data_IF_620358705155
#
_entry.id   IF_620358705155
#
_cell.length_a   1.000
_cell.length_b   1.000
_cell.length_c   1.000
_cell.angle_alpha   90.00
_cell.angle_beta   90.00
_cell.angle_gamma   90.00
#
_symmetry.space_group_name_H-M   'P 1'
#
loop_
_entity.id
_entity.type
_entity.pdbx_description
1 polymer ?
#
# COMPACT_ATOMS: atom_id res chain seq x y z
N UNK A 1 54.70 -4.05 -2.97
CA UNK A 1 53.79 -3.29 -3.76
C UNK A 1 52.56 -4.17 -3.56
N UNK A 2 52.17 -2.84 -2.48
CA UNK A 2 50.69 -3.26 -1.86
C UNK A 2 49.52 -3.05 -2.86
N UNK A 3 48.54 -4.02 -3.16
CA UNK A 3 47.47 -3.68 -4.17
C UNK A 3 46.25 -3.65 -3.05
N UNK A 4 46.21 -2.19 -3.04
CA UNK A 4 45.69 -1.59 -2.63
C UNK A 4 43.72 -2.13 -3.41
N UNK A 5 43.14 -2.88 -3.03
CA UNK A 5 42.23 -3.33 -3.19
C UNK A 5 40.86 -2.26 -3.38
N UNK A 6 40.62 -1.67 -4.44
CA UNK A 6 39.69 -0.58 -4.75
C UNK A 6 38.38 -1.33 -4.00
N UNK A 7 37.89 -1.53 -2.83
CA UNK A 7 36.62 -1.71 -2.66
C UNK A 7 36.04 -0.48 -2.53
N UNK A 8 34.80 -0.10 -4.02
CA UNK A 8 34.27 1.04 -4.24
C UNK A 8 33.35 1.66 -3.06
N UNK A 9 33.47 2.48 -2.48
CA UNK A 9 32.48 2.70 -1.02
C UNK A 9 31.10 2.63 -1.66
N UNK A 10 30.91 1.69 -0.45
CA UNK A 10 29.17 1.86 -0.50
C UNK A 10 28.22 2.73 0.01
N UNK A 11 27.33 3.16 -0.92
CA UNK A 11 26.39 4.72 -0.61
C UNK A 11 25.47 4.40 1.06
N UNK A 12 24.38 3.02 1.13
CA UNK A 12 24.26 2.88 1.88
C UNK A 12 24.40 0.81 3.04
N UNK A 13 23.77 0.84 3.74
CA UNK A 13 23.93 -0.71 4.46
C UNK A 13 23.01 -1.02 3.24
N UNK A 14 21.51 -0.74 3.36
CA UNK A 14 20.58 -0.88 3.17
C UNK A 14 20.11 -0.23 1.85
N UNK A 15 20.04 -0.90 0.48
CA UNK A 15 18.84 0.08 -0.76
C UNK A 15 17.72 -1.20 -0.52
N UNK A 16 16.83 -0.24 -0.62
CA UNK A 16 14.97 -0.34 -0.17
C UNK A 16 14.66 -0.04 -2.01
N UNK A 17 14.13 -1.13 -2.52
CA UNK A 17 13.58 -1.03 -3.99
C UNK A 17 11.60 -1.08 -3.76
N UNK A 18 11.52 0.17 -4.15
CA UNK A 18 10.08 0.60 -3.81
C UNK A 18 9.92 1.37 -2.40
N UNK A 19 9.18 2.80 -2.62
CA UNK A 19 8.73 3.80 -1.38
C UNK A 19 7.15 3.47 -1.37
N UNK A 20 6.59 2.26 -1.70
CA UNK A 20 5.29 2.65 -0.69
C UNK A 20 5.00 1.71 0.48
N UNK A 21 4.16 1.69 0.38
CA UNK A 21 3.81 1.31 2.27
C UNK A 21 4.87 0.37 3.00
N UNK A 22 5.15 -0.63 2.28
CA UNK A 22 6.17 -1.42 3.06
C UNK A 22 7.37 -1.20 2.79
N UNK A 23 7.99 -0.67 1.91
CA UNK A 23 9.16 0.44 1.49
C UNK A 23 9.64 1.34 2.80
N UNK A 24 8.42 2.61 2.79
CA UNK A 24 8.68 3.26 3.94
C UNK A 24 8.44 2.77 5.30
N UNK A 25 7.75 1.80 5.72
CA UNK A 25 7.72 1.10 6.95
C UNK A 25 9.50 0.55 6.97
N UNK A 26 9.63 0.09 6.36
CA UNK A 26 11.22 -0.66 6.55
C UNK A 26 12.27 0.25 6.88
N UNK A 27 12.06 1.32 5.94
CA UNK A 27 13.16 2.39 6.25
C UNK A 27 12.83 3.25 7.35
N UNK A 28 11.69 3.05 8.09
CA UNK A 28 11.31 4.32 9.33
C UNK A 28 12.00 2.73 10.60
N UNK A 29 11.44 1.73 10.06
CA UNK A 29 12.48 0.70 11.00
C UNK A 29 13.99 0.99 11.24
N UNK A 30 14.71 0.50 9.94
CA UNK A 30 15.72 0.89 9.92
C UNK A 30 16.79 2.34 9.74
N UNK A 31 15.78 3.59 9.98
CA UNK A 31 16.42 4.52 10.20
C UNK A 31 16.07 5.15 11.32
N UNK A 32 15.19 4.64 12.72
CA UNK A 32 15.25 4.83 13.95
C UNK A 32 16.52 3.64 14.92
N UNK A 33 17.29 2.53 13.63
CA UNK A 33 18.27 2.02 14.42
C UNK A 33 19.49 2.76 13.65
N UNK A 34 19.22 4.02 13.34
CA UNK A 34 20.42 4.49 12.78
C UNK A 34 21.38 3.55 11.38
N UNK A 35 20.43 2.77 11.04
CA UNK A 35 20.89 1.90 9.64
C UNK A 35 20.73 2.80 8.52
N UNK A 36 22.06 3.31 7.78
CA UNK A 36 21.86 3.46 6.66
C UNK A 36 21.29 3.09 5.98
N UNK A 37 20.40 3.87 5.25
CA UNK A 37 19.02 3.36 3.80
C UNK A 37 19.09 4.20 3.22
N UNK A 38 18.64 3.70 1.43
CA UNK A 38 18.22 4.71 0.35
C UNK A 38 17.34 4.06 -0.20
N UNK A 39 16.10 4.61 -0.20
CA UNK A 39 14.78 4.22 -0.74
C UNK A 39 14.80 4.87 -2.46
N UNK A 40 14.50 4.06 -3.25
CA UNK A 40 14.29 4.06 -4.25
C UNK A 40 12.70 3.98 -5.08
N UNK A 41 12.43 5.25 -5.05
CA UNK A 41 10.96 4.94 -5.55
C UNK A 41 10.56 5.83 -6.69
N UNK A 42 9.80 5.19 -7.93
CA UNK A 42 9.65 5.56 -9.25
C UNK A 42 8.80 7.02 -8.97
N UNK A 43 7.77 6.97 -8.11
CA UNK A 43 6.50 8.12 -8.07
C UNK A 43 7.28 9.15 -6.84
N UNK A 44 7.14 10.51 -8.00
CA UNK A 44 7.37 11.65 -7.14
C UNK A 44 6.69 11.63 -5.82
N UNK A 45 5.43 11.54 -5.81
CA UNK A 45 4.13 11.67 -5.33
C UNK A 45 3.37 10.73 -4.99
N UNK A 46 2.77 10.23 -4.02
CA UNK A 46 1.52 9.13 -3.84
C UNK A 46 0.58 9.05 -4.61
N UNK A 47 0.17 8.04 -5.00
CA UNK A 47 -0.57 7.86 -6.40
C UNK A 47 -1.86 7.94 -6.05
N UNK A 48 -3.43 8.98 -6.10
CA UNK A 48 -4.30 9.35 -5.79
C UNK A 48 -5.44 8.31 -5.97
N UNK A 49 -4.66 7.10 -5.47
CA UNK A 49 -5.70 6.01 -5.77
C UNK A 49 -6.32 5.27 -4.67
N UNK A 50 -7.02 5.15 -3.92
CA UNK A 50 -7.63 4.14 -2.70
C UNK A 50 -7.49 2.73 -2.52
N UNK A 51 -6.15 2.62 -2.97
CA UNK A 51 -5.67 0.87 -3.18
C UNK A 51 -6.18 0.26 -2.16
N UNK A 52 -5.80 0.77 -0.92
CA UNK A 52 -6.00 0.08 0.03
C UNK A 52 -6.31 1.04 1.90
N UNK A 53 -7.23 0.60 2.04
CA UNK A 53 -7.99 1.72 2.90
C UNK A 53 -8.40 1.09 4.16
N UNK A 54 -8.13 -0.19 4.61
CA UNK A 54 -7.94 -0.90 5.92
C UNK A 54 -6.37 -1.21 6.75
N UNK A 55 -6.79 -0.19 7.79
CA UNK A 55 -5.06 -0.45 8.63
C UNK A 55 -5.73 -1.37 9.79
N UNK A 56 -5.15 -2.64 9.77
CA UNK A 56 -5.58 -3.50 10.81
C UNK A 56 -4.83 -2.89 12.42
N UNK A 57 -5.29 -3.30 13.32
CA UNK A 57 -4.79 -2.84 14.81
C UNK A 57 -3.45 -3.40 14.67
N UNK A 58 -2.53 -4.60 14.03
CA UNK A 58 -1.64 -4.93 14.29
C UNK A 58 -0.49 -3.29 13.09
N UNK A 59 -0.85 -3.41 11.99
CA UNK A 59 -1.02 -2.66 11.32
C UNK A 59 -0.47 -0.78 12.24
N UNK A 60 -1.96 -0.72 12.64
CA UNK A 60 -1.07 0.51 13.95
C UNK A 60 -0.52 0.26 15.18
N UNK A 61 -0.26 -0.52 15.15
CA UNK A 61 0.83 -1.31 16.45
C UNK A 61 2.19 -0.47 15.92
N UNK A 62 2.33 -0.95 14.82
CA UNK A 62 3.72 -1.10 14.45
C UNK A 62 4.12 0.96 13.74
N UNK A 63 2.58 1.68 13.62
CA UNK A 63 2.54 3.12 13.33
C UNK A 63 2.99 3.48 14.92
N UNK A 64 2.22 3.39 15.60
CA UNK A 64 2.59 3.74 16.84
C UNK A 64 4.39 3.57 17.62
N UNK A 65 4.70 2.41 17.19
CA UNK A 65 6.04 2.19 17.27
C UNK A 65 7.00 2.96 16.53
N UNK A 66 6.43 3.13 15.11
CA UNK A 66 6.98 4.02 13.97
C UNK A 66 6.91 5.73 14.56
N UNK A 67 5.97 6.19 15.59
CA UNK A 67 5.86 7.68 15.87
C UNK A 67 4.86 8.07 14.76
N UNK A 68 4.27 7.93 13.83
CA UNK A 68 3.17 7.85 12.97
C UNK A 68 1.75 7.72 13.16
N UNK A 69 1.03 7.49 14.19
CA UNK A 69 -0.04 6.81 14.47
C UNK A 69 -0.97 8.15 14.42
N UNK A 70 -0.04 9.34 15.29
CA UNK A 70 -1.24 10.30 15.17
C UNK A 70 -1.38 11.18 13.78
N UNK A 71 -0.14 10.99 13.14
CA UNK A 71 -0.46 11.72 11.99
C UNK A 71 -1.21 10.98 10.86
N UNK A 72 -0.99 9.34 11.09
CA UNK A 72 -2.29 8.84 10.43
C UNK A 72 -3.62 9.02 10.83
N UNK A 73 -3.67 8.97 11.86
CA UNK A 73 -5.25 9.45 12.43
C UNK A 73 -5.65 10.97 12.19
N UNK A 74 -5.11 11.76 11.80
CA UNK A 74 -5.40 12.80 11.83
C UNK A 74 -5.37 13.16 10.06
N UNK A 75 -5.17 12.05 9.55
CA UNK A 75 -5.37 12.11 7.95
C UNK A 75 -6.64 11.51 7.36
N UNK A 76 -7.03 11.83 8.29
CA UNK A 76 -8.66 10.81 8.24
C UNK A 76 -9.77 11.38 6.98
N UNK A 77 -9.72 10.55 6.47
CA UNK A 77 -10.93 11.37 5.03
C UNK A 77 -12.07 11.29 6.14
N UNK A 78 -12.77 10.36 6.63
CA UNK A 78 -14.10 9.62 7.18
C UNK A 78 -14.17 10.04 8.40
N UNK A 79 -14.83 10.74 9.09
CA UNK A 79 -14.86 10.79 10.48
C UNK A 79 -15.31 9.85 11.58
N UNK A 80 -14.99 9.35 12.27
CA UNK A 80 -14.88 7.91 13.14
C UNK A 80 -16.36 7.75 13.37
N UNK A 81 -17.51 8.36 13.59
CA UNK A 81 -18.77 7.77 13.71
C UNK A 81 -19.44 7.09 12.47
N UNK A 82 -18.79 7.32 11.29
CA UNK A 82 -19.05 6.64 10.26
C UNK A 82 -18.10 5.12 10.29
N UNK A 83 -17.67 5.15 11.11
CA UNK A 83 -16.39 3.64 12.07
C UNK A 83 -16.37 3.36 10.35
N UNK A 84 -15.29 1.61 10.78
CA UNK A 84 -15.24 0.45 9.92
C UNK A 84 -16.04 -0.10 9.65
N UNK A 85 -17.34 -0.01 10.21
CA UNK A 85 -18.36 -1.27 9.65
C UNK A 85 -18.06 -1.23 7.93
N UNK A 86 -18.31 -2.80 8.03
CA UNK A 86 -18.57 -3.34 6.96
C UNK A 86 -20.34 -3.93 6.94
N UNK A 87 -21.02 -3.59 5.92
CA UNK A 87 -22.48 -4.26 5.39
C UNK A 87 -22.13 -5.37 4.61
N UNK A 88 -22.26 -6.51 4.58
CA UNK A 88 -22.63 -7.62 3.77
C UNK A 88 -24.56 -7.62 3.02
N UNK A 89 -24.67 -7.66 2.26
CA UNK A 89 -25.96 -7.99 1.63
C UNK A 89 -26.03 -9.05 0.59
N UNK A 90 -27.60 -9.81 0.29
CA UNK A 90 -27.68 -10.63 -0.61
C UNK A 90 -28.70 -9.99 -1.88
N UNK A 91 -27.82 -10.59 -2.69
CA UNK A 91 -28.93 -10.11 -3.78
C UNK A 91 -28.66 -7.64 -4.50
N UNK A 92 -29.05 -7.20 -3.25
CA UNK A 92 -29.14 -6.26 -3.08
C UNK A 92 -28.62 -5.13 -2.35
N UNK A 93 -28.17 -3.90 -2.19
CA UNK A 93 -28.46 -3.30 -1.09
C UNK A 93 -29.48 -2.48 -0.72
N UNK A 94 -30.62 -2.47 -1.41
CA UNK A 94 -31.49 -2.02 -0.98
C UNK A 94 -33.00 -3.19 -0.54
N UNK A 95 -32.27 -4.26 -0.17
CA UNK A 95 -33.29 -4.98 0.16
C UNK A 95 -32.96 -5.60 1.88
N UNK A 96 -34.06 -6.15 2.26
CA UNK A 96 -34.18 -6.80 3.74
C UNK A 96 -32.59 -7.19 4.39
N UNK A 97 -32.66 -8.22 3.34
CA UNK A 97 -31.35 -9.57 3.56
C UNK A 97 -29.55 -8.35 4.09
N UNK A 98 -29.08 -8.16 5.23
CA UNK A 98 -27.79 -7.69 5.49
C UNK A 98 -27.81 -8.30 6.67
N UNK A 99 -26.09 -8.03 6.91
CA UNK A 99 -25.43 -8.23 8.15
C UNK A 99 -24.22 -7.35 8.34
N UNK A 100 -23.94 -7.14 9.40
CA UNK A 100 -22.94 -6.36 9.45
C UNK A 100 -21.68 -7.21 9.44
N UNK A 101 -20.66 -7.10 9.17
CA UNK A 101 -19.24 -7.76 8.82
C UNK A 101 -18.19 -6.79 8.92
N UNK A 102 -17.14 -7.23 9.46
CA UNK A 102 -15.82 -6.74 10.37
C UNK A 102 -16.22 -6.60 11.75
N UNK A 103 -16.18 -7.78 12.40
CA UNK A 103 -17.24 -6.92 14.05
C UNK A 103 -15.69 -6.86 14.55
N UNK A 104 -15.36 -5.59 14.48
CA UNK A 104 -14.04 -5.03 15.54
C UNK A 104 -13.92 -5.51 16.94
N UNK A 105 -15.35 -4.97 17.41
CA UNK A 105 -15.34 -5.00 18.96
C UNK A 105 -15.26 -6.22 19.67
N UNK A 106 -14.97 -7.24 18.61
CA UNK A 106 -14.96 -8.81 19.50
C UNK A 106 -13.06 -9.06 19.57
N UNK A 107 -12.49 -8.21 18.77
CA UNK A 107 -11.08 -8.51 18.66
C UNK A 107 -9.94 -7.14 19.70
N UNK A 108 -11.05 -6.00 19.62
CA UNK A 108 -10.53 -4.69 20.30
C UNK A 108 -10.02 -5.68 21.79
N UNK A 109 -10.02 -6.06 22.56
CA UNK A 109 -9.70 -6.45 23.99
C UNK A 109 -7.99 -6.99 23.54
N UNK A 110 -8.03 -7.93 22.66
CA UNK A 110 -6.30 -8.18 22.41
C UNK A 110 -5.28 -7.74 21.63
N UNK A 111 -5.69 -6.27 21.45
CA UNK A 111 -4.41 -5.40 20.57
C UNK A 111 -5.00 -4.29 21.75
N UNK A 112 -3.48 -3.62 21.78
CA UNK A 112 -3.33 -2.37 22.49
C UNK A 112 -3.89 -1.48 21.72
N UNK A 113 -4.23 -1.22 20.48
CA UNK A 113 -4.45 0.27 19.73
C UNK A 113 -5.71 -0.48 18.66
N UNK A 114 -6.52 0.49 18.39
CA UNK A 114 -7.99 0.23 17.35
C UNK A 114 -6.85 0.74 16.33
N UNK A 115 -7.85 -0.16 15.05
CA UNK A 115 -7.77 -0.02 13.66
C UNK A 115 -8.00 1.16 13.04
N UNK A 116 -7.93 1.64 11.95
CA UNK A 116 -8.01 3.26 11.21
C UNK A 116 -8.24 2.78 9.80
N UNK A 117 -9.11 3.49 9.50
CA UNK A 117 -9.09 3.52 7.77
C UNK A 117 -9.21 5.20 7.34
N UNK A 118 -8.33 4.92 5.95
CA UNK A 118 -7.88 6.35 5.08
C UNK A 118 -7.29 6.00 3.73
N UNK A 119 -7.55 6.57 3.29
CA UNK A 119 -6.86 5.86 1.54
C UNK A 119 -5.36 5.70 1.92
N UNK A 120 -4.83 4.65 1.48
CA UNK A 120 -3.67 4.86 0.58
C UNK A 120 -2.73 5.79 0.54
N UNK A 121 -2.81 6.72 -0.25
CA UNK A 121 -2.21 7.51 -0.47
C UNK A 121 -2.01 8.68 0.90
N UNK A 122 -3.22 8.53 1.99
CA UNK A 122 -3.44 9.54 3.12
C UNK A 122 -1.90 9.16 3.71
N UNK A 123 -2.24 7.60 4.07
CA UNK A 123 -1.24 6.92 4.61
C UNK A 123 0.03 6.94 4.12
N UNK A 124 0.71 6.46 2.93
CA UNK A 124 1.79 6.58 2.21
C UNK A 124 2.14 8.20 2.43
N UNK A 125 1.33 9.30 2.84
CA UNK A 125 1.81 10.60 2.68
C UNK A 125 2.63 10.87 4.29
N UNK A 126 2.06 10.85 5.19
CA UNK A 126 2.11 10.12 6.51
C UNK A 126 3.53 9.46 7.22
N UNK A 127 3.98 8.67 6.12
CA UNK A 127 5.02 7.41 6.23
C UNK A 127 6.24 8.68 5.52
N UNK A 128 5.95 8.66 4.39
CA UNK A 128 6.89 9.66 3.68
C UNK A 128 7.58 10.69 4.65
N UNK A 129 7.01 11.75 4.88
CA UNK A 129 6.71 12.55 5.99
C UNK A 129 7.69 11.76 7.33
N UNK A 130 7.54 11.31 7.88
CA UNK A 130 8.11 10.60 9.09
C UNK A 130 10.05 9.67 8.46
N UNK A 131 9.55 9.68 7.26
CA UNK A 131 11.05 9.01 6.57
C UNK A 131 11.66 9.99 6.59
N UNK A 132 11.10 11.31 6.14
CA UNK A 132 12.21 12.56 5.68
C UNK A 132 12.47 13.21 7.28
N UNK A 133 11.98 13.19 8.30
CA UNK A 133 12.77 13.47 9.15
C UNK A 133 13.99 12.72 9.97
N UNK A 134 14.23 11.20 9.66
CA UNK A 134 15.25 10.22 9.52
C UNK A 134 16.35 10.51 8.92
N UNK A 135 18.06 11.24 9.84
CA UNK A 135 19.03 11.45 9.06
C UNK A 135 19.59 10.23 8.34
N UNK A 136 19.55 9.27 8.87
CA UNK A 136 20.05 7.70 8.41
C UNK A 136 19.46 7.32 6.82
N UNK A 137 18.24 7.76 6.61
CA UNK A 137 17.34 7.57 5.62
C UNK A 137 17.55 8.77 4.21
N UNK A 138 18.23 8.19 3.21
CA UNK A 138 17.81 9.01 1.95
C UNK A 138 16.76 8.54 0.84
N UNK A 139 15.66 9.21 0.07
CA UNK A 139 14.50 8.76 -0.41
C UNK A 139 15.33 9.37 -2.00
N UNK A 140 15.06 8.84 -2.34
CA UNK A 140 15.22 9.06 -4.65
C UNK A 140 13.86 9.13 -4.95
N UNK A 141 12.90 9.79 -5.27
CA UNK A 141 11.71 10.16 -5.79
C UNK A 141 11.80 10.34 -7.27
N UNK A 142 11.14 9.74 -7.88
CA UNK A 142 10.81 9.96 -9.57
C UNK A 142 12.69 9.04 -10.34
N UNK A 143 12.62 7.99 -9.09
CA UNK A 143 13.86 7.25 -9.40
C UNK A 143 13.28 5.74 -9.74
N UNK A 144 13.68 4.62 -10.97
CA UNK A 144 13.00 3.69 -11.32
C UNK A 144 14.54 2.70 -11.19
N UNK A 145 14.35 1.48 -10.37
CA UNK A 145 15.52 0.39 -10.45
C UNK A 145 15.25 -0.61 -11.55
N UNK A 146 15.95 -0.50 -12.12
CA UNK A 146 16.14 -1.28 -13.63
C UNK A 146 16.72 -2.47 -13.85
N UNK A 147 17.75 -2.94 -12.60
CA UNK A 147 18.42 -4.03 -12.25
C UNK A 147 18.63 -4.14 -10.81
N UNK A 148 18.62 -5.78 -10.51
CA UNK A 148 19.54 -5.89 -8.92
C UNK A 148 20.39 -7.03 -9.10
N UNK A 149 21.35 -6.56 -8.90
CA UNK A 149 22.66 -7.67 -8.91
C UNK A 149 23.26 -7.82 -7.51
N UNK A 150 23.85 -8.96 -7.33
CA UNK A 150 25.37 -8.62 -6.11
C UNK A 150 26.37 -9.77 -6.40
N UNK A 151 27.25 -9.14 -5.72
CA UNK A 151 28.25 -10.24 -5.62
C UNK A 151 28.64 -10.16 -3.87
N UNK A 152 30.84 -11.13 -4.23
CA UNK A 152 30.55 -10.68 -2.38
C UNK A 152 31.68 -9.64 -1.96
N UNK A 153 30.64 -8.96 -2.65
CA UNK A 153 31.21 -7.42 -1.49
C UNK A 153 29.74 -6.42 -1.60
N UNK A 154 28.12 -7.37 -1.81
CA UNK A 154 27.10 -6.88 -1.41
C UNK A 154 26.28 -7.19 -2.64
N UNK A 155 25.40 -6.06 -2.38
CA UNK A 155 24.34 -5.86 -3.44
C UNK A 155 24.48 -4.18 -4.46
N UNK A 156 23.88 -4.55 -6.00
CA UNK A 156 24.11 -3.09 -6.96
C UNK A 156 22.75 -3.24 -7.35
N UNK A 157 21.78 -1.85 -7.30
CA UNK A 157 20.92 -1.47 -7.60
C UNK A 157 20.88 -0.30 -8.90
N UNK A 158 21.08 -0.89 -10.56
CA UNK A 158 20.58 0.14 -11.43
C UNK A 158 19.71 0.99 -11.61
N UNK A 159 19.44 2.17 -11.22
CA UNK A 159 18.35 3.25 -11.06
C UNK A 159 18.76 3.98 -12.43
N UNK A 160 17.51 4.41 -12.77
CA UNK A 160 17.19 5.36 -13.82
C UNK A 160 16.26 6.37 -13.06
N UNK A 161 16.84 7.67 -13.67
CA UNK A 161 16.11 8.93 -13.74
C UNK A 161 14.78 9.34 -13.98
N UNK A 162 13.61 9.21 -13.84
CA UNK A 162 12.24 9.03 -14.76
C UNK A 162 11.78 10.38 -15.76
N UNK A 163 12.10 11.55 -15.01
CA UNK A 163 12.04 12.84 -15.40
C UNK A 163 13.46 13.32 -16.73
N UNK A 164 14.18 12.19 -16.98
CA UNK A 164 15.37 12.96 -17.06
C UNK A 164 16.28 11.59 -17.70
N UNK A 165 17.84 11.37 -18.14
CA UNK A 165 18.51 10.31 -18.97
C UNK A 165 19.50 9.99 -17.80
N UNK A 166 19.58 10.44 -16.46
CA UNK A 166 20.15 10.31 -15.23
C UNK A 166 20.42 8.67 -15.53
N UNK A 167 21.33 7.92 -15.17
CA UNK A 167 21.51 6.42 -14.24
C UNK A 167 22.54 6.69 -13.90
N UNK A 168 22.77 5.62 -12.47
CA UNK A 168 23.72 5.58 -11.34
C UNK A 168 23.31 4.08 -10.95
N UNK A 169 24.09 3.83 -10.19
CA UNK A 169 24.44 2.48 -9.84
C UNK A 169 24.24 2.50 -8.06
N UNK A 170 23.17 1.96 -7.63
CA UNK A 170 23.36 2.30 -5.67
C UNK A 170 24.09 1.03 -5.47
N UNK A 171 24.78 1.13 -4.68
CA UNK A 171 26.05 -0.05 -3.95
C UNK A 171 25.69 -0.61 -2.55
N UNK A 172 25.16 -1.09 -1.46
CA UNK A 172 24.90 -1.79 -0.45
C UNK A 172 25.27 -2.93 -0.23
N UNK A 173 25.53 -2.78 1.69
CA UNK A 173 25.04 -4.58 1.84
C UNK A 173 24.14 -5.24 1.34
N UNK A 174 22.83 -5.09 1.07
CA UNK A 174 21.29 -5.76 1.06
C UNK A 174 21.33 -4.46 0.43
N UNK A 175 20.31 -5.27 -0.71
CA UNK A 175 19.03 -5.31 -1.17
C UNK A 175 17.46 -5.69 -0.73
N UNK A 176 16.75 -5.02 -0.93
CA UNK A 176 15.39 -5.24 -0.46
C UNK A 176 14.28 -5.16 -1.14
N UNK A 177 13.74 -5.71 -1.75
CA UNK A 177 12.31 -5.71 -2.94
C UNK A 177 11.17 -5.46 -2.14
N UNK A 178 10.77 -3.88 -2.33
CA UNK A 178 9.15 -3.58 -1.79
C UNK A 178 8.78 -2.85 -2.88
N UNK A 179 9.17 -3.26 -4.39
CA UNK A 179 8.47 -2.81 -5.22
C UNK A 179 6.81 -4.04 -5.91
N UNK A 180 6.62 -4.58 -4.99
CA UNK A 180 5.16 -5.19 -5.11
C UNK A 180 4.97 -5.79 -6.26
N UNK A 181 4.04 -6.33 -6.70
CA UNK A 181 3.24 -7.42 -7.21
C UNK A 181 3.99 -7.71 -8.48
N UNK A 182 4.92 -6.88 -9.49
CA UNK A 182 5.32 -6.31 -10.50
C UNK A 182 7.17 -6.20 -10.34
N UNK A 183 7.30 -7.37 -9.34
CA UNK A 183 8.53 -6.72 -8.55
C UNK A 183 9.94 -7.23 -9.53
N UNK A 184 10.75 -6.34 -9.62
CA UNK A 184 11.66 -5.87 -10.60
C UNK A 184 12.97 -7.06 -9.75
N UNK A 185 13.00 -6.82 -8.56
CA UNK A 185 13.86 -7.10 -7.42
C UNK A 185 13.56 -8.61 -7.38
N UNK A 186 12.20 -9.50 -7.45
CA UNK A 186 12.03 -11.02 -7.25
C UNK A 186 12.54 -11.22 -8.60
N UNK A 187 11.98 -11.08 -9.78
CA UNK A 187 12.79 -10.97 -11.22
C UNK A 187 14.35 -11.62 -11.03
N UNK A 188 14.96 -10.02 -10.71
CA UNK A 188 16.64 -10.65 -11.00
C UNK A 188 17.01 -11.42 -9.74
N UNK A 189 16.09 -11.28 -8.84
CA UNK A 189 16.80 -12.50 -7.89
C UNK A 189 16.30 -13.80 -8.13
N UNK A 190 15.99 -14.27 -8.91
CA UNK A 190 15.54 -15.29 -9.87
C UNK A 190 14.49 -16.07 -8.97
N UNK A 191 13.89 -15.30 -8.06
CA UNK A 191 12.71 -15.74 -7.20
C UNK A 191 11.16 -16.35 -8.59
N UNK A 192 11.05 -16.86 -8.50
CA UNK A 192 9.44 -17.57 -8.86
C UNK A 192 8.15 -17.13 -8.34
N UNK A 193 7.62 -17.08 -9.15
CA UNK A 193 5.96 -16.95 -8.04
C UNK A 193 4.82 -17.84 -8.71
N UNK A 194 4.26 -18.32 -7.65
CA UNK A 194 2.96 -18.97 -8.33
C UNK A 194 2.23 -17.73 -8.16
N UNK A 195 1.21 -18.92 -9.38
CA UNK A 195 -0.16 -17.67 -9.05
C UNK A 195 -1.06 -18.87 -9.12
N UNK A 196 -2.23 -18.01 -8.42
CA UNK A 196 -3.53 -18.55 -7.99
C UNK A 196 -4.36 -19.27 -9.12
N UNK A 197 -5.03 -19.72 -9.13
CA UNK A 197 -6.14 -19.96 -10.74
C UNK A 197 -7.03 -19.24 -10.31
N UNK A 198 -6.95 -17.46 -10.81
CA UNK A 198 -8.07 -16.51 -10.52
C UNK A 198 -8.41 -16.62 -12.29
N UNK A 199 -9.72 -17.06 -12.78
CA UNK A 199 -10.25 -17.12 -13.86
C UNK A 199 -10.74 -15.45 -14.39
N UNK A 200 -11.20 -14.34 -13.40
CA UNK A 200 -11.52 -13.60 -13.39
C UNK A 200 -10.72 -12.29 -12.88
N UNK A 201 -10.41 -11.08 -13.63
CA UNK A 201 -9.56 -10.15 -13.40
C UNK A 201 -10.67 -9.31 -12.67
N UNK A 202 -10.38 -8.06 -11.76
CA UNK A 202 -10.88 -7.53 -10.59
C UNK A 202 -10.79 -5.79 -11.63
N UNK A 203 -11.69 -4.91 -11.07
CA UNK A 203 -12.06 -3.55 -11.78
C UNK A 203 -11.98 -2.72 -10.51
N UNK A 204 -11.09 -1.52 -10.67
CA UNK A 204 -10.99 -0.87 -9.49
C UNK A 204 -11.78 0.29 -10.17
N UNK A 205 -12.88 0.84 -9.86
CA UNK A 205 -13.43 2.18 -10.00
C UNK A 205 -13.25 3.17 -9.02
N UNK A 206 -13.32 4.32 -9.13
CA UNK A 206 -13.15 5.75 -8.16
C UNK A 206 -13.89 6.37 -8.88
N UNK A 207 -15.41 7.08 -8.09
CA UNK A 207 -16.56 7.63 -8.67
C UNK A 207 -16.84 8.80 -7.66
N UNK A 208 -17.24 9.38 -7.89
CA UNK A 208 -18.12 10.56 -7.38
C UNK A 208 -20.06 10.59 -7.86
N UNK A 209 -20.73 10.43 -6.43
CA UNK A 209 -22.09 9.68 -6.40
C UNK A 209 -22.26 10.88 -4.85
N UNK A 210 -23.03 11.68 -4.83
CA UNK A 210 -23.72 12.20 -3.87
C UNK A 210 -25.23 11.80 -3.69
N UNK A 211 -25.70 10.87 -4.50
CA UNK A 211 -26.92 10.09 -4.23
C UNK A 211 -27.08 8.78 -3.56
N UNK A 212 -25.66 8.26 -3.84
CA UNK A 212 -25.44 7.07 -3.70
C UNK A 212 -24.78 7.26 -1.62
N UNK A 213 -24.03 8.44 -1.59
CA UNK A 213 -24.07 8.97 -0.14
C UNK A 213 -25.38 8.71 0.70
N UNK A 214 -26.75 9.57 0.23
CA UNK A 214 -28.23 9.67 0.40
C UNK A 214 -28.55 8.56 0.70
N UNK A 215 -28.53 7.32 -0.34
CA UNK A 215 -29.14 6.04 -0.28
C UNK A 215 -28.68 5.55 0.70
N UNK A 216 -27.37 5.53 1.29
CA UNK A 216 -26.75 4.92 2.47
C UNK A 216 -26.54 5.47 3.31
N UNK A 217 -27.26 6.34 3.64
CA UNK A 217 -27.23 6.81 5.16
C UNK A 217 -28.38 6.31 5.70
N UNK A 218 -29.19 5.29 5.44
CA UNK A 218 -29.76 3.65 6.11
C UNK A 218 -29.27 2.97 6.44
N UNK A 219 -27.98 2.80 6.50
CA UNK A 219 -26.89 2.08 7.47
C UNK A 219 -26.16 2.88 7.90
N UNK A 220 -26.30 3.42 9.08
CA UNK A 220 -25.74 4.34 9.80
C UNK A 220 -24.14 3.70 10.40
N UNK A 221 -23.28 4.43 10.43
CA UNK A 221 -22.14 3.65 11.28
C UNK A 221 -21.06 2.63 9.93
N UNK A 222 -21.76 2.91 8.60
CA UNK A 222 -21.16 1.47 7.76
C UNK A 222 -19.88 2.69 6.68
N UNK A 223 -18.85 2.25 6.19
CA UNK A 223 -17.99 2.83 4.91
C UNK A 223 -17.86 1.72 4.30
N UNK A 224 -17.92 0.38 3.98
CA UNK A 224 -17.66 -0.39 3.28
C UNK A 224 -19.44 -1.47 3.32
N UNK A 225 -19.38 -1.69 1.60
CA UNK A 225 -20.28 -2.47 1.42
C UNK A 225 -19.85 -3.29 0.53
N UNK A 226 -20.76 -4.97 0.52
CA UNK A 226 -20.47 -6.38 0.20
C UNK A 226 -21.65 -6.67 -0.34
N UNK A 227 -21.50 -6.62 -1.71
CA UNK A 227 -22.79 -7.73 -2.43
C UNK A 227 -22.53 -9.07 -2.86
N UNK A 228 -23.54 -9.97 -2.47
CA UNK A 228 -23.39 -11.17 -3.00
C UNK A 228 -24.45 -11.46 -3.88
N UNK A 229 -24.25 -12.28 -4.28
CA UNK A 229 -25.29 -12.57 -5.87
C UNK A 229 -24.82 -13.89 -6.13
N UNK A 230 -25.41 -14.62 -6.73
CA UNK A 230 -25.04 -16.52 -7.60
C UNK A 230 -24.61 -16.03 -8.42
N UNK A 231 -25.06 -15.18 -9.30
CA UNK A 231 -24.52 -14.99 -10.65
C UNK A 231 -23.23 -14.40 -10.72
N UNK A 232 -22.43 -14.06 -9.84
CA UNK A 232 -21.24 -13.58 -9.09
C UNK A 232 -20.46 -15.11 -9.40
N UNK A 233 -20.91 -16.01 -9.35
CA UNK A 233 -20.71 -17.23 -8.95
C UNK A 233 -19.27 -17.43 -7.98
N UNK A 234 -19.57 -17.02 -6.40
CA UNK A 234 -18.69 -16.86 -5.95
C UNK A 234 -17.68 -15.59 -5.61
N UNK A 235 -17.75 -14.81 -6.32
CA UNK A 235 -17.25 -13.46 -6.46
C UNK A 235 -17.98 -12.19 -5.78
N UNK A 236 -17.79 -11.09 -5.73
CA UNK A 236 -18.62 -10.11 -4.79
C UNK A 236 -18.38 -8.51 -5.98
N UNK A 237 -19.47 -7.53 -5.22
CA UNK A 237 -19.07 -6.11 -5.64
C UNK A 237 -18.86 -5.77 -4.19
N UNK A 238 -18.38 -4.85 -4.19
CA UNK A 238 -17.46 -4.49 -3.24
C UNK A 238 -17.14 -3.11 -3.70
N UNK A 239 -17.81 -2.06 -2.50
CA UNK A 239 -17.77 -0.65 -2.73
C UNK A 239 -17.47 -0.02 -1.13
N UNK A 240 -16.97 1.06 -1.52
CA UNK A 240 -16.91 2.26 -0.17
C UNK A 240 -17.13 3.52 -0.40
N UNK A 241 -16.83 4.55 1.02
CA UNK A 241 -16.68 5.87 0.60
C UNK A 241 -15.23 6.12 1.09
N UNK A 242 -14.59 7.03 0.17
CA UNK A 242 -12.95 7.27 -0.08
C UNK A 242 -13.28 8.77 0.95
N UNK A 243 -14.06 9.06 0.78
CA UNK A 243 -14.00 10.61 1.80
C UNK A 243 -15.73 10.65 2.42
N UNK A 244 -16.28 11.75 3.38
CA UNK A 244 -17.87 11.99 3.57
C UNK A 244 -17.84 12.60 2.71
N UNK A 245 -18.40 12.45 1.76
CA UNK A 245 -19.30 13.72 0.70
C UNK A 245 -19.96 13.15 -0.72
N UNK A 246 -18.40 12.32 -1.51
CA UNK A 246 -18.90 11.92 -3.05
C UNK A 246 -18.06 10.93 -3.38
N UNK A 247 -17.04 10.90 -2.85
CA UNK A 247 -16.09 9.67 -3.47
C UNK A 247 -16.32 8.31 -2.99
N UNK A 248 -16.32 7.39 -3.75
CA UNK A 248 -16.03 6.35 -3.89
C UNK A 248 -15.54 5.18 -4.79
N UNK A 249 -15.04 4.00 -3.88
CA UNK A 249 -14.02 3.16 -4.92
C UNK A 249 -15.27 2.28 -5.04
N UNK A 250 -14.82 1.13 -5.95
CA UNK A 250 -16.03 0.37 -6.70
C UNK A 250 -14.60 -0.91 -7.07
N UNK A 251 -14.75 -2.10 -6.42
CA UNK A 251 -14.50 -3.06 -6.57
C UNK A 251 -15.16 -4.20 -7.77
N UNK A 252 -15.41 -4.68 -9.00
CA UNK A 252 -16.30 -5.76 -9.14
C UNK A 252 -15.56 -6.66 -9.99
N UNK A 253 -15.91 -8.24 -10.21
CA UNK A 253 -15.27 -9.10 -11.69
C UNK A 253 -15.69 -8.55 -12.58
N UNK A 254 -14.74 -8.94 -13.70
CA UNK A 254 -14.99 -8.55 -15.32
C UNK A 254 -15.68 -9.63 -15.81
N UNK A 255 -16.15 -9.71 -16.81
CA UNK A 255 -16.61 -10.40 -17.85
C UNK A 255 -15.35 -11.50 -17.77
N UNK A 256 -15.49 -12.99 -18.33
CA UNK A 256 -14.62 -13.37 -18.33
C UNK A 256 -14.11 -13.19 -19.85
N UNK A 257 -12.42 -13.23 -20.27
CA UNK A 257 -11.85 -12.70 -21.64
C UNK A 257 -12.00 -11.47 -21.24
N UNK A 258 -12.17 -10.73 -20.67
CA UNK A 258 -12.17 -8.80 -20.46
C UNK A 258 -10.61 -8.76 -20.44
N UNK A 259 -10.01 -7.96 -21.33
CA UNK A 259 -8.48 -7.75 -21.07
C UNK A 259 -8.08 -6.32 -20.68
N UNK A 260 -7.09 -5.63 -20.59
CA UNK A 260 -6.94 -4.56 -20.58
C UNK A 260 -7.46 -3.53 -21.95
N UNK A 261 -7.45 -4.03 -22.77
CA UNK A 261 -7.71 -3.46 -24.17
C UNK A 261 -9.07 -3.68 -25.06
N UNK A 262 -10.39 -4.06 -23.81
CA UNK A 262 -11.42 -4.12 -24.23
C UNK A 262 -12.44 -3.80 -23.36
#
# INVERSE_FOLDING_TARGET
MSIANGETAKDAQVVIVGGGPVGMGLAIELGQRNIRCIVVERRAHPQPIPKGQNLTQRTMEHFHFWGVEQAVRAARTIPREYGIGGLTAYGTLLGDYSYDWLQRELVRPFYFTDNERLPQYAMEAALRRRVAELASVQTLYGWSAEDVSQDDHGAQVAIRQLDGDERRTVRADYAVGCDGSRSTARERGGITQTLSDHDRSMVLLVFRSQDLHRLLERYPGKSYYNVLHPDLEGYWKFFGRVDLGSTWFFHAPVPPGTTKDN
#
